data_IF_840543739998
#
_entry.id   IF_840543739998
#
_cell.length_a   1.000
_cell.length_b   1.000
_cell.length_c   1.000
_cell.angle_alpha   90.00
_cell.angle_beta   90.00
_cell.angle_gamma   90.00
#
_symmetry.space_group_name_H-M   'P 1'
#
loop_
_entity.id
_entity.type
_entity.pdbx_description
1 polymer ?
#
# COMPACT_ATOMS: atom_id res chain seq x y z
N UNK A 1 8.77 8.09 18.57
CA UNK A 1 10.01 9.09 18.95
C UNK A 1 11.04 8.69 19.53
N UNK A 2 12.23 9.21 18.75
CA UNK A 2 13.26 8.25 18.75
C UNK A 2 14.11 10.00 19.28
N UNK A 3 14.62 9.90 21.09
CA UNK A 3 15.24 10.79 21.38
C UNK A 3 16.60 10.91 21.21
N UNK A 4 16.98 11.73 20.40
CA UNK A 4 18.91 11.88 20.26
C UNK A 4 19.42 12.18 20.94
N UNK A 5 18.95 13.37 21.99
CA UNK A 5 20.07 13.37 23.43
C UNK A 5 18.64 13.38 24.47
N UNK A 6 19.76 12.51 25.21
CA UNK A 6 19.20 11.69 26.36
C UNK A 6 19.41 12.95 27.80
N UNK A 7 20.76 13.74 27.40
CA UNK A 7 20.89 14.42 28.71
C UNK A 7 19.75 15.85 28.66
N UNK A 8 19.26 16.42 27.58
CA UNK A 8 18.46 17.12 27.32
C UNK A 8 16.84 16.18 27.03
N UNK A 9 16.52 15.84 27.61
CA UNK A 9 15.14 14.80 27.07
C UNK A 9 13.89 16.09 26.32
N UNK A 10 13.94 17.01 27.32
CA UNK A 10 12.40 17.87 27.04
C UNK A 10 12.95 18.81 25.80
N UNK A 11 13.91 19.03 25.81
CA UNK A 11 14.40 20.04 24.79
C UNK A 11 14.23 19.08 23.55
N UNK A 12 14.75 18.45 23.36
CA UNK A 12 14.95 17.12 22.35
C UNK A 12 13.45 16.64 21.54
N UNK A 13 12.27 16.84 22.84
CA UNK A 13 11.02 16.31 22.35
C UNK A 13 10.53 17.54 21.79
N UNK A 14 10.39 18.67 22.32
CA UNK A 14 10.08 20.05 21.78
C UNK A 14 10.67 20.10 20.22
N UNK A 15 11.51 20.28 20.03
CA UNK A 15 12.68 19.98 18.91
C UNK A 15 12.18 19.11 17.92
N UNK A 16 11.98 17.69 18.17
CA UNK A 16 11.30 16.83 17.23
C UNK A 16 9.61 17.64 16.98
N UNK A 17 8.84 18.06 18.01
CA UNK A 17 7.62 18.61 17.07
C UNK A 17 7.80 19.68 16.53
N UNK A 18 8.54 20.73 16.59
CA UNK A 18 8.68 21.58 15.29
C UNK A 18 9.02 20.97 14.31
N UNK A 19 9.97 20.12 14.06
CA UNK A 19 10.25 19.65 12.79
C UNK A 19 9.41 19.18 12.16
N UNK A 20 8.81 18.20 13.51
CA UNK A 20 7.29 17.36 12.50
C UNK A 20 6.75 18.68 11.60
N UNK A 21 5.92 19.51 12.66
CA UNK A 21 4.95 20.46 12.14
C UNK A 21 5.57 21.49 10.88
N UNK A 22 6.33 21.65 10.39
CA UNK A 22 7.09 22.92 9.63
C UNK A 22 7.07 21.38 8.53
N UNK A 23 7.54 20.69 8.92
CA UNK A 23 7.75 19.30 7.34
C UNK A 23 6.15 19.01 7.55
N UNK A 24 4.94 19.14 7.93
CA UNK A 24 3.39 18.96 7.74
C UNK A 24 3.13 19.75 7.20
N UNK A 25 3.47 21.09 7.44
CA UNK A 25 3.26 22.47 6.81
C UNK A 25 3.31 23.00 5.50
N UNK A 26 4.88 22.63 5.66
CA UNK A 26 5.60 22.55 4.13
C UNK A 26 4.80 21.60 3.43
N UNK A 27 4.27 20.51 3.61
CA UNK A 27 4.28 19.62 2.30
C UNK A 27 2.89 19.98 1.93
N UNK A 28 1.94 20.99 2.03
CA UNK A 28 1.04 21.26 1.58
C UNK A 28 0.94 22.10 0.24
N UNK A 29 2.33 22.94 0.33
CA UNK A 29 3.32 23.55 -1.12
C UNK A 29 3.56 22.67 -2.05
N UNK A 30 4.01 21.68 -1.71
CA UNK A 30 4.34 20.76 -2.66
C UNK A 30 3.51 19.91 -3.64
N UNK A 31 4.15 20.10 -5.02
CA UNK A 31 3.21 19.44 -6.00
C UNK A 31 2.57 17.65 -5.47
N UNK A 32 1.50 17.06 -5.69
CA UNK A 32 1.35 15.59 -4.99
C UNK A 32 2.43 14.27 -5.38
N UNK A 33 3.35 14.82 -6.51
CA UNK A 33 3.87 13.75 -6.90
C UNK A 33 5.21 14.06 -5.82
N UNK A 34 5.73 14.96 -5.28
CA UNK A 34 7.12 15.41 -4.31
C UNK A 34 6.82 14.65 -3.05
N UNK A 35 6.94 13.28 -2.81
CA UNK A 35 7.21 12.66 -1.72
C UNK A 35 7.49 13.77 -0.54
N UNK A 36 6.59 13.29 0.90
CA UNK A 36 6.20 13.85 1.60
C UNK A 36 6.08 13.69 3.05
N UNK A 37 6.09 14.15 4.03
CA UNK A 37 4.99 13.22 5.35
C UNK A 37 3.86 13.67 4.95
N UNK A 38 3.37 13.72 4.50
CA UNK A 38 1.81 13.88 3.99
C UNK A 38 1.53 12.87 3.47
N UNK A 39 2.07 12.47 2.03
CA UNK A 39 1.56 11.33 0.84
C UNK A 39 2.31 10.38 0.93
N UNK A 40 4.13 10.29 2.23
CA UNK A 40 4.57 9.14 1.99
C UNK A 40 3.78 7.86 2.93
N UNK A 41 4.17 6.75 1.91
CA UNK A 41 3.59 5.40 2.71
C UNK A 41 4.47 5.60 4.45
N UNK A 42 3.55 4.75 5.39
CA UNK A 42 3.41 4.50 6.49
C UNK A 42 4.72 3.56 6.51
N UNK A 43 5.72 3.58 7.35
CA UNK A 43 7.34 2.99 7.31
C UNK A 43 6.62 1.03 7.41
N UNK A 44 5.53 1.08 7.48
CA UNK A 44 5.27 -0.55 7.55
C UNK A 44 4.18 -0.91 6.47
N UNK A 45 3.46 0.07 5.54
CA UNK A 45 3.18 0.32 4.72
C UNK A 45 4.44 -0.53 3.43
N UNK A 46 4.68 -1.57 2.96
CA UNK A 46 5.29 -1.96 1.78
C UNK A 46 4.35 -1.98 0.40
N UNK A 47 3.34 -1.14 0.33
CA UNK A 47 2.26 -0.25 -0.22
C UNK A 47 3.21 -0.57 -1.16
N UNK A 48 3.80 -0.99 -2.41
CA UNK A 48 4.31 -0.65 -3.80
C UNK A 48 3.58 0.29 -4.22
N UNK A 49 4.45 1.42 -4.51
CA UNK A 49 3.92 2.54 -5.28
C UNK A 49 2.84 2.07 -6.47
N UNK A 50 1.64 2.68 -6.28
CA UNK A 50 0.53 2.20 -7.27
C UNK A 50 1.09 2.42 -8.68
N UNK A 51 1.59 1.29 -9.28
CA UNK A 51 1.13 0.95 -10.94
C UNK A 51 -0.04 0.98 -11.09
N UNK A 52 0.11 2.31 -11.52
CA UNK A 52 -2.01 2.99 -11.58
C UNK A 52 -2.42 2.22 -13.17
N UNK A 53 -1.57 0.97 -13.49
CA UNK A 53 -2.33 0.23 -14.68
C UNK A 53 -3.08 -1.08 -14.57
N UNK A 54 -2.83 -1.22 -13.66
CA UNK A 54 -3.66 -2.69 -12.40
C UNK A 54 -4.89 -1.86 -12.23
N UNK A 55 -5.87 -1.25 -12.73
CA UNK A 55 -7.20 -0.66 -12.47
C UNK A 55 -8.11 -1.67 -13.16
N UNK A 56 -7.49 -2.58 -13.93
CA UNK A 56 -8.65 -3.68 -14.89
C UNK A 56 -8.41 -5.17 -14.55
N UNK A 57 -7.75 -5.47 -13.43
CA UNK A 57 -7.42 -6.75 -12.86
C UNK A 57 -8.01 -6.54 -11.79
N UNK A 58 -9.07 -8.32 -11.53
CA UNK A 58 -9.49 -8.99 -10.47
C UNK A 58 -8.69 -9.13 -9.13
N UNK A 59 -7.25 -9.12 -9.46
CA UNK A 59 -6.65 -9.05 -9.23
C UNK A 59 -6.05 -7.68 -8.71
N UNK A 60 -7.14 -6.54 -8.66
CA UNK A 60 -6.25 -5.06 -8.01
C UNK A 60 -5.66 -4.87 -6.75
N UNK A 61 -5.91 -5.88 -5.98
CA UNK A 61 -5.53 -6.13 -4.46
C UNK A 61 -4.22 -6.36 -4.22
N UNK A 62 -2.99 -5.47 -4.32
CA UNK A 62 -1.65 -6.00 -3.93
C UNK A 62 -1.75 -6.74 -2.48
N UNK A 63 -2.00 -7.78 -2.52
CA UNK A 63 -2.35 -8.25 -1.14
C UNK A 63 -0.61 -8.50 0.04
N UNK A 64 -0.03 -8.27 0.97
CA UNK A 64 1.40 -8.95 1.69
C UNK A 64 0.32 -9.67 2.06
N UNK A 65 1.72 -11.18 1.61
CA UNK A 65 1.77 -12.07 2.13
C UNK A 65 2.48 -11.82 3.36
N UNK A 66 1.45 -12.36 4.46
CA UNK A 66 1.73 -12.88 5.82
C UNK A 66 2.19 -14.04 6.29
N UNK A 67 3.25 -14.18 6.84
CA UNK A 67 3.78 -15.41 7.40
C UNK A 67 4.42 -16.25 6.87
N UNK A 68 4.64 -17.62 7.07
CA UNK A 68 5.44 -19.11 6.30
C UNK A 68 3.60 -18.77 5.11
N UNK A 69 4.69 -19.07 3.51
CA UNK A 69 3.84 -19.65 2.60
C UNK A 69 3.75 -21.44 2.91
N UNK A 70 2.75 -21.67 2.40
CA UNK A 70 1.92 -22.86 2.61
C UNK A 70 1.60 -23.25 1.08
N UNK A 71 2.03 -24.23 0.57
CA UNK A 71 2.49 -24.96 -0.90
C UNK A 71 0.70 -25.97 -0.34
N UNK A 72 -0.36 -25.40 -0.83
CA UNK A 72 -1.53 -26.47 -1.12
C UNK A 72 -1.98 -27.12 -2.66
N UNK A 73 -2.14 -28.06 -2.91
CA UNK A 73 -2.76 -28.30 -4.53
C UNK A 73 -4.10 -28.01 -4.07
N UNK A 74 -5.15 -27.89 -5.26
CA UNK A 74 -6.31 -27.65 -5.47
C UNK A 74 -6.87 -28.47 -6.07
N UNK A 75 -8.09 -29.19 -5.43
CA UNK A 75 -9.06 -30.05 -6.42
C UNK A 75 -9.75 -29.49 -7.66
N UNK A 76 -9.67 -30.64 -8.24
CA UNK A 76 -10.62 -30.62 -9.34
C UNK A 76 -11.96 -29.70 -9.20
N UNK A 77 -12.71 -30.00 -8.40
CA UNK A 77 -13.89 -28.97 -8.43
C UNK A 77 -13.24 -27.44 -7.80
N UNK A 78 -12.51 -26.86 -7.26
CA UNK A 78 -11.77 -26.15 -6.64
C UNK A 78 -10.80 -24.92 -7.86
N UNK A 79 -10.41 -25.94 -8.82
CA UNK A 79 -10.00 -25.36 -10.63
C UNK A 79 -10.94 -24.98 -11.47
N UNK A 80 -12.09 -25.30 -11.21
CA UNK A 80 -13.18 -25.67 -11.88
C UNK A 80 -14.03 -23.98 -11.12
N UNK A 81 -14.25 -23.82 -10.11
CA UNK A 81 -14.73 -22.67 -9.40
C UNK A 81 -13.82 -21.46 -9.91
N UNK A 82 -12.84 -21.55 -9.84
CA UNK A 82 -11.41 -20.52 -9.75
C UNK A 82 -11.63 -19.94 -11.23
N UNK A 83 -11.53 -21.06 -12.34
CA UNK A 83 -11.78 -20.73 -13.59
C UNK A 83 -12.98 -19.88 -14.18
N UNK A 84 -14.17 -20.60 -13.66
CA UNK A 84 -15.54 -19.70 -14.06
C UNK A 84 -15.63 -18.39 -13.17
N UNK A 85 -14.90 -18.09 -11.85
CA UNK A 85 -14.78 -16.59 -11.19
C UNK A 85 -13.99 -15.92 -11.95
N UNK A 86 -12.84 -16.74 -12.52
CA UNK A 86 -12.29 -15.77 -13.35
C UNK A 86 -12.50 -14.87 -14.90
N UNK A 87 -13.30 -16.16 -15.23
CA UNK A 87 -13.97 -15.72 -16.83
C UNK A 87 -15.18 -14.71 -16.42
N UNK A 88 -16.04 -15.11 -15.21
CA UNK A 88 -17.40 -14.50 -15.15
C UNK A 88 -16.75 -12.54 -14.71
N UNK A 89 -16.08 -12.48 -13.50
CA UNK A 89 -15.89 -11.32 -13.02
C UNK A 89 -14.87 -10.25 -13.42
N UNK A 90 -14.42 -10.63 -14.95
CA UNK A 90 -13.71 -9.50 -15.75
C UNK A 90 -14.19 -8.99 -16.58
N UNK A 91 -14.35 -7.28 -16.90
CA UNK A 91 -15.26 -6.48 -17.64
C UNK A 91 -14.93 -6.94 -19.07
N UNK A 92 -13.44 -7.59 -19.38
CA UNK A 92 -13.01 -7.52 -20.79
C UNK A 92 -13.26 -8.85 -21.28
N UNK A 93 -14.35 -9.72 -20.46
CA UNK A 93 -14.22 -10.82 -21.01
C UNK A 93 -16.32 -10.48 -21.99
N UNK A 94 -16.47 -9.57 -21.07
CA UNK A 94 -17.95 -9.26 -21.43
C UNK A 94 -18.08 -9.25 -23.04
N UNK A 95 -17.61 -8.71 -23.86
CA UNK A 95 -17.81 -8.34 -25.64
C UNK A 95 -17.79 -9.92 -26.24
N UNK A 96 -17.27 -11.00 -25.59
CA UNK A 96 -17.31 -12.16 -26.10
C UNK A 96 -18.33 -13.39 -26.13
N UNK A 97 -19.33 -12.82 -25.46
CA UNK A 97 -20.71 -13.18 -24.86
C UNK A 97 -22.07 -12.60 -25.25
N UNK A 98 -22.03 -11.47 -26.21
CA UNK A 98 -23.05 -11.00 -26.94
C UNK A 98 -22.57 -11.22 -28.52
#
# INVERSE_FOLDING_TARGET
>A
MKVKDKAHVEASIVEAYLVEEISLFTSHYFEPQVLCKRNMPSRNDDLVMNDTHIQQSIFNYIGRASGASRKRSLSGSEQHIIKMYILTNREIVTPYYE
#
